data_IF_754869029333
#
_entry.id   IF_754869029333
#
_cell.length_a   1.000
_cell.length_b   1.000
_cell.length_c   1.000
_cell.angle_alpha   90.00
_cell.angle_beta   90.00
_cell.angle_gamma   90.00
#
_symmetry.space_group_name_H-M   'P 1'
#
loop_
_entity.id
_entity.type
_entity.pdbx_description
1 polymer ?
#
# COMPACT_ATOMS: atom_id res chain seq x y z
N UNK A 1 54.11 64.54 -6.69
CA UNK A 1 54.05 63.56 -7.46
C UNK A 1 54.32 62.28 -6.82
N UNK A 2 54.44 61.19 -7.92
CA UNK A 2 54.60 59.81 -7.54
C UNK A 2 54.46 58.63 -5.83
N UNK A 3 53.77 58.74 -5.80
CA UNK A 3 53.02 57.41 -4.72
C UNK A 3 52.69 56.49 -5.25
N UNK A 4 52.46 56.35 -6.60
CA UNK A 4 52.06 55.21 -7.27
C UNK A 4 53.38 54.06 -7.41
N UNK A 5 54.37 54.44 -7.94
CA UNK A 5 55.01 53.54 -8.01
C UNK A 5 55.94 52.61 -6.62
N UNK A 6 55.67 53.35 -5.63
CA UNK A 6 56.09 53.37 -3.75
C UNK A 6 55.24 51.88 -3.73
N UNK A 7 53.89 51.66 -4.08
CA UNK A 7 52.58 51.14 -3.47
C UNK A 7 52.54 50.31 -4.72
N UNK A 8 53.16 50.11 -5.73
CA UNK A 8 53.80 48.70 -7.01
C UNK A 8 54.72 48.32 -6.70
N UNK A 9 56.15 48.70 -6.02
CA UNK A 9 57.02 48.11 -5.86
C UNK A 9 57.00 47.03 -4.41
N UNK A 10 55.83 47.74 -3.32
CA UNK A 10 55.60 46.89 -1.90
C UNK A 10 54.88 46.03 -2.62
N UNK A 11 54.02 46.10 -3.93
CA UNK A 11 53.45 44.77 -3.77
C UNK A 11 53.95 43.90 -4.71
N UNK A 12 54.58 44.18 -5.57
CA UNK A 12 55.78 42.71 -6.46
C UNK A 12 56.47 42.74 -5.42
N UNK A 13 57.38 43.29 -4.47
CA UNK A 13 58.02 42.56 -3.02
C UNK A 13 57.14 41.67 -1.93
N UNK A 14 55.73 41.73 -1.73
CA UNK A 14 54.55 41.29 -1.17
C UNK A 14 54.74 39.72 -2.18
N UNK A 15 55.01 39.64 -3.59
CA UNK A 15 54.32 38.53 -4.23
C UNK A 15 55.62 37.87 -4.51
N UNK A 16 57.00 38.61 -4.32
CA UNK A 16 58.24 37.88 -4.63
C UNK A 16 58.67 37.32 -3.12
N UNK A 17 58.21 37.50 -2.01
CA UNK A 17 58.34 37.16 -0.98
C UNK A 17 57.68 35.71 -0.54
N UNK A 18 56.69 35.39 -1.15
CA UNK A 18 56.03 34.15 -1.11
C UNK A 18 56.74 33.19 -2.52
N UNK A 19 58.23 33.25 -1.86
CA UNK A 19 58.63 31.80 -2.65
C UNK A 19 58.20 30.83 -1.73
N UNK A 20 57.38 29.75 -2.94
CA UNK A 20 56.90 28.83 -2.31
C UNK A 20 57.67 27.68 -2.06
N UNK A 21 58.33 27.28 -1.18
CA UNK A 21 58.81 26.42 -0.61
C UNK A 21 58.50 24.93 -1.70
N UNK A 22 58.84 24.30 -2.68
CA UNK A 22 58.24 23.24 -3.45
C UNK A 22 58.45 22.06 -2.44
N UNK A 23 56.79 22.05 -1.84
CA UNK A 23 56.95 20.87 -0.51
C UNK A 23 57.02 19.86 -1.75
N UNK A 24 57.19 18.21 -1.11
CA UNK A 24 57.09 17.55 -1.95
C UNK A 24 55.77 17.07 -2.40
N UNK A 25 55.42 16.41 -3.73
CA UNK A 25 54.25 16.22 -3.98
C UNK A 25 53.97 14.75 -3.79
N UNK A 26 52.67 14.67 -2.54
CA UNK A 26 52.50 13.35 -2.40
C UNK A 26 51.28 13.15 -3.29
N UNK A 27 51.09 12.04 -3.52
CA UNK A 27 50.31 11.50 -4.50
C UNK A 27 49.15 11.43 -3.30
N UNK A 28 47.76 11.60 -4.02
CA UNK A 28 46.88 11.71 -2.80
C UNK A 28 45.97 9.54 -2.13
N UNK A 29 47.00 8.46 -2.34
CA UNK A 29 46.71 7.66 -2.53
C UNK A 29 47.13 7.15 -0.62
N UNK A 30 46.72 6.22 -0.21
CA UNK A 30 47.33 5.69 0.89
C UNK A 30 48.40 5.45 1.54
N UNK A 31 49.63 5.42 0.53
CA UNK A 31 50.78 5.65 0.28
C UNK A 31 51.62 6.72 0.37
N UNK A 32 50.98 7.51 -0.54
CA UNK A 32 51.71 9.11 -0.31
C UNK A 32 50.93 9.78 0.73
N UNK A 33 49.49 9.64 1.29
CA UNK A 33 49.35 10.16 2.86
C UNK A 33 50.20 9.43 3.79
N UNK A 34 50.56 8.28 4.04
CA UNK A 34 51.42 7.56 4.84
C UNK A 34 52.68 8.27 4.92
N UNK A 35 53.64 8.72 3.69
CA UNK A 35 54.77 9.19 3.47
C UNK A 35 54.90 10.66 4.03
N UNK A 36 53.62 11.54 3.69
CA UNK A 36 53.05 12.58 4.10
C UNK A 36 53.28 13.26 5.50
N UNK A 37 52.91 11.94 6.33
CA UNK A 37 52.47 11.93 7.61
C UNK A 37 53.77 11.26 8.18
N UNK A 38 54.57 10.42 7.99
CA UNK A 38 55.98 10.26 8.48
C UNK A 38 56.86 11.68 8.02
N UNK A 39 57.12 12.22 7.31
CA UNK A 39 57.70 13.41 7.37
C UNK A 39 57.36 14.63 7.97
N UNK A 40 55.36 14.56 7.98
CA UNK A 40 54.99 15.54 9.09
C UNK A 40 56.13 15.29 10.73
N UNK A 41 56.02 13.67 10.64
CA UNK A 41 55.88 13.51 12.32
C UNK A 41 57.99 13.30 12.04
N UNK A 42 58.83 13.53 11.47
CA UNK A 42 60.05 13.72 11.65
C UNK A 42 60.24 15.24 11.47
N UNK A 43 59.64 16.25 11.08
CA UNK A 43 59.55 17.11 11.64
C UNK A 43 59.72 17.76 12.55
N UNK A 44 58.47 17.31 13.33
CA UNK A 44 58.37 17.56 14.91
C UNK A 44 58.90 17.08 16.06
N UNK A 45 59.28 15.64 15.56
CA UNK A 45 60.50 15.03 15.94
C UNK A 45 61.64 16.29 16.20
N UNK A 46 62.02 16.90 15.42
CA UNK A 46 63.05 17.58 15.31
C UNK A 46 63.17 18.72 16.33
N UNK A 47 61.75 19.12 16.29
CA UNK A 47 61.04 20.25 16.91
C UNK A 47 60.97 19.93 18.71
N UNK A 48 61.34 18.69 18.95
CA UNK A 48 61.23 18.10 19.71
C UNK A 48 59.35 18.25 20.34
N UNK A 49 58.47 18.41 19.29
CA UNK A 49 56.91 18.24 19.58
C UNK A 49 56.89 16.52 19.68
N UNK A 50 56.58 15.87 20.69
CA UNK A 50 56.51 14.58 20.52
C UNK A 50 55.00 14.35 20.94
N UNK A 51 54.35 15.42 21.00
CA UNK A 51 52.64 15.04 20.71
C UNK A 51 52.33 15.54 19.70
N UNK A 52 52.90 16.23 18.77
CA UNK A 52 52.81 16.39 17.44
C UNK A 52 52.91 15.26 16.45
N UNK A 53 53.95 14.48 16.64
CA UNK A 53 54.79 13.92 15.87
C UNK A 53 54.12 12.09 16.30
N UNK A 54 53.66 12.12 17.36
CA UNK A 54 52.37 10.97 17.83
C UNK A 54 51.18 10.99 16.90
N UNK A 55 51.14 12.04 16.61
CA UNK A 55 49.41 12.41 16.39
C UNK A 55 50.05 12.17 14.84
N UNK A 56 50.88 12.81 14.13
CA UNK A 56 51.32 12.11 12.52
C UNK A 56 51.81 10.69 12.73
N UNK A 57 52.25 10.01 13.22
CA UNK A 57 52.79 8.47 13.79
C UNK A 57 51.85 7.68 13.65
N UNK A 58 50.30 8.02 14.51
CA UNK A 58 49.04 7.32 14.37
C UNK A 58 48.27 7.75 13.31
N UNK A 59 48.63 8.76 12.75
CA UNK A 59 47.58 9.01 11.51
C UNK A 59 47.85 8.14 10.81
N UNK A 60 49.27 7.70 10.42
CA UNK A 60 49.86 6.90 9.09
C UNK A 60 49.82 5.38 9.36
N UNK A 61 49.44 5.38 10.63
CA UNK A 61 49.37 3.69 10.94
C UNK A 61 48.04 3.49 10.37
N UNK A 62 46.87 4.04 10.74
CA UNK A 62 45.38 4.08 10.04
C UNK A 62 45.75 3.55 8.76
N UNK A 63 46.41 3.97 7.71
CA UNK A 63 46.17 4.03 6.33
C UNK A 63 47.70 2.31 5.89
N UNK A 64 47.82 2.03 6.72
CA UNK A 64 48.59 0.95 6.89
C UNK A 64 48.21 -0.31 6.19
N UNK A 65 46.84 -0.91 6.28
CA UNK A 65 46.21 -1.65 6.01
C UNK A 65 46.29 -1.68 4.48
N UNK A 66 46.03 -0.51 3.84
CA UNK A 66 45.80 -0.63 2.60
C UNK A 66 47.28 -0.11 1.58
N UNK A 67 48.12 0.29 2.82
CA UNK A 67 49.77 0.36 1.96
C UNK A 67 50.29 -0.91 1.59
N UNK A 68 50.78 -0.73 0.61
CA UNK A 68 51.10 -1.88 -0.10
C UNK A 68 52.72 -2.85 -0.04
N UNK A 69 53.65 -1.27 -0.01
CA UNK A 69 55.21 -1.44 0.65
C UNK A 69 55.62 -1.42 2.01
N UNK A 70 55.57 -2.50 1.73
CA UNK A 70 56.90 -3.54 3.14
C UNK A 70 57.71 -2.47 4.17
N UNK A 71 58.64 -1.60 3.02
CA UNK A 71 59.35 -0.29 3.64
C UNK A 71 58.86 0.33 4.30
N UNK A 72 57.87 0.88 4.28
CA UNK A 72 56.42 2.33 4.68
C UNK A 72 55.88 1.80 6.00
N UNK A 73 55.40 0.36 5.94
CA UNK A 73 54.75 -0.59 7.11
C UNK A 73 55.76 0.01 8.16
N UNK A 74 57.54 -0.72 7.74
CA UNK A 74 58.35 -0.77 8.42
C UNK A 74 58.89 0.53 9.09
N UNK A 75 59.12 1.54 8.10
CA UNK A 75 59.12 2.77 8.80
C UNK A 75 58.41 3.51 9.84
N UNK A 76 57.04 3.12 9.17
CA UNK A 76 56.08 3.96 10.24
C UNK A 76 55.95 2.92 11.71
N UNK A 77 55.99 1.64 11.79
CA UNK A 77 56.10 1.05 13.28
C UNK A 77 57.32 1.47 13.93
N UNK A 78 58.43 1.42 13.15
CA UNK A 78 59.68 1.41 13.40
C UNK A 78 59.67 3.08 14.51
N UNK A 79 59.40 3.84 13.67
CA UNK A 79 59.29 5.13 14.20
C UNK A 79 58.43 5.60 15.03
N UNK A 80 56.88 4.62 15.47
CA UNK A 80 56.45 4.79 16.64
C UNK A 80 56.91 4.13 17.78
N UNK A 81 58.24 3.21 17.32
CA UNK A 81 58.68 2.27 18.30
C UNK A 81 60.12 3.22 19.29
N UNK A 82 60.79 4.31 18.45
CA UNK A 82 61.67 4.68 18.90
C UNK A 82 60.91 6.18 19.51
N UNK A 83 59.64 6.70 19.16
CA UNK A 83 59.12 7.94 20.23
C UNK A 83 58.55 7.29 21.32
N UNK A 84 58.58 6.14 21.24
CA UNK A 84 57.72 5.54 22.73
C UNK A 84 58.51 5.14 23.63
N UNK A 85 60.29 4.69 22.89
CA UNK A 85 61.32 4.38 23.79
C UNK A 85 61.97 5.62 24.46
N UNK A 86 61.93 6.60 23.78
CA UNK A 86 62.62 8.01 24.29
C UNK A 86 61.99 8.67 24.79
N UNK A 87 60.31 8.54 25.27
CA UNK A 87 59.27 8.64 25.87
C UNK A 87 59.08 7.90 27.48
N UNK A 88 59.54 6.73 27.75
CA UNK A 88 59.45 5.95 28.47
C UNK A 88 58.40 4.51 28.72
N UNK A 89 57.78 5.21 27.44
CA UNK A 89 56.73 4.01 26.89
C UNK A 89 57.41 2.82 26.31
N UNK A 90 58.67 2.08 27.18
CA UNK A 90 59.40 0.74 26.94
C UNK A 90 58.51 -0.57 26.70
N UNK A 91 57.01 -0.95 27.66
CA UNK A 91 56.68 -2.21 26.97
C UNK A 91 55.88 -1.97 25.38
N UNK A 92 55.39 -0.67 25.32
CA UNK A 92 54.96 -0.55 23.82
C UNK A 92 55.87 -0.26 22.89
N UNK A 93 56.60 0.29 23.37
CA UNK A 93 58.28 0.49 22.30
C UNK A 93 58.37 -1.06 22.15
N UNK A 94 58.44 -1.90 22.76
CA UNK A 94 59.18 -3.80 22.59
C UNK A 94 58.17 -4.10 21.72
N UNK A 95 56.45 -4.20 22.21
CA UNK A 95 55.46 -4.41 21.30
C UNK A 95 55.85 -3.64 19.67
N UNK A 96 55.69 -2.89 19.23
CA UNK A 96 55.84 -2.11 18.09
C UNK A 96 57.38 -2.56 17.83
N UNK A 97 58.16 -2.67 18.47
CA UNK A 97 59.48 -3.47 17.43
C UNK A 97 59.26 -4.24 17.09
N UNK A 98 58.50 -5.52 17.51
CA UNK A 98 58.29 -6.56 16.92
C UNK A 98 56.82 -6.60 16.08
N UNK A 99 55.99 -5.75 15.45
CA UNK A 99 55.38 -5.42 14.35
C UNK A 99 56.29 -5.10 13.28
N UNK A 100 57.50 -4.19 13.66
CA UNK A 100 57.94 -3.35 12.45
C UNK A 100 58.99 -4.84 12.18
N UNK A 101 59.33 -5.76 13.04
CA UNK A 101 60.18 -7.04 12.42
C UNK A 101 59.39 -7.72 11.34
N UNK A 102 58.14 -7.60 11.43
CA UNK A 102 57.60 -8.71 10.44
C UNK A 102 57.20 -7.96 9.18
N UNK A 103 57.71 -6.77 8.81
CA UNK A 103 57.60 -5.98 7.68
C UNK A 103 59.20 -5.92 7.29
N UNK A 104 60.36 -6.37 8.08
CA UNK A 104 61.55 -6.10 7.59
C UNK A 104 62.02 -7.07 6.36
N UNK A 105 61.25 -7.97 5.82
CA UNK A 105 61.67 -8.37 5.04
C UNK A 105 61.79 -8.61 3.50
N UNK A 106 62.80 -7.43 3.32
CA UNK A 106 63.16 -6.80 1.91
C UNK A 106 65.04 -7.30 1.81
N UNK A 107 65.62 -6.68 0.64
CA UNK A 107 67.23 -6.58 0.67
C UNK A 107 67.72 -6.14 1.56
N UNK A 108 67.63 -5.59 2.27
CA UNK A 108 68.01 -4.62 3.67
C UNK A 108 67.55 -4.79 5.03
N UNK A 109 66.93 -6.22 4.22
CA UNK A 109 66.56 -7.10 6.36
C UNK A 109 67.76 -7.53 7.35
N UNK A 110 68.96 -7.15 6.99
CA UNK A 110 69.84 -7.28 7.74
C UNK A 110 70.08 -5.58 8.38
N UNK A 111 70.04 -5.02 7.46
CA UNK A 111 70.09 -3.48 8.39
C UNK A 111 69.29 -3.33 9.16
N UNK A 112 67.78 -3.83 8.63
CA UNK A 112 66.12 -3.60 9.41
C UNK A 112 66.09 -4.28 10.76
N UNK A 113 66.72 -5.22 10.80
CA UNK A 113 67.08 -6.15 12.02
C UNK A 113 67.54 -5.96 12.93
N UNK A 114 68.81 -5.37 12.82
CA UNK A 114 70.12 -4.70 12.89
C UNK A 114 69.40 -3.15 14.27
N UNK A 115 68.50 -2.58 13.06
CA UNK A 115 68.19 -1.46 13.80
C UNK A 115 67.44 -1.54 14.82
N UNK A 116 66.38 -2.70 14.32
CA UNK A 116 65.57 -3.17 15.57
C UNK A 116 65.99 -3.70 17.05
N UNK A 117 66.98 -4.64 16.67
CA UNK A 117 67.55 -5.27 18.00
C UNK A 117 68.41 -4.23 18.50
N UNK A 118 69.02 -3.22 17.86
CA UNK A 118 69.59 -1.97 18.77
C UNK A 118 68.64 -1.05 19.54
N UNK A 119 67.56 -1.33 19.20
CA UNK A 119 66.42 -0.37 19.53
C UNK A 119 65.49 -1.42 20.66
N UNK A 120 65.63 -2.94 20.58
CA UNK A 120 65.11 -3.91 21.91
C UNK A 120 65.83 -3.25 22.83
N UNK A 121 67.72 -3.42 22.20
CA UNK A 121 68.32 -3.18 23.17
C UNK A 121 68.90 -1.82 24.29
N UNK A 122 68.50 -0.70 23.64
CA UNK A 122 68.58 0.24 24.37
C UNK A 122 67.41 0.09 25.56
N UNK A 123 65.90 -0.16 24.73
CA UNK A 123 64.99 -0.05 25.83
C UNK A 123 65.26 -0.85 27.07
N UNK A 124 65.65 -2.42 26.46
CA UNK A 124 66.04 -3.44 27.97
C UNK A 124 67.11 -2.96 28.67
N UNK A 125 67.83 -1.79 28.29
CA UNK A 125 69.06 -1.48 28.81
C UNK A 125 68.28 -0.08 29.93
N UNK A 126 66.84 0.50 29.38
CA UNK A 126 66.57 1.65 30.18
C UNK A 126 65.54 1.06 31.28
N UNK A 127 65.17 0.30 31.06
CA UNK A 127 64.75 -1.18 31.97
C UNK A 127 65.42 -1.41 33.02
N UNK A 128 66.83 -1.35 33.41
CA UNK A 128 67.80 -1.60 33.81
C UNK A 128 68.62 -3.66 33.34
N UNK A 129 67.81 -3.98 32.52
CA UNK A 129 67.72 -5.48 32.13
C UNK A 129 68.78 -5.74 31.46
N UNK A 130 70.35 -5.70 31.33
CA UNK A 130 71.42 -5.64 31.28
C UNK A 130 71.55 -6.54 30.24
N UNK A 131 70.99 -7.88 30.92
CA UNK A 131 71.41 -9.26 30.51
C UNK A 131 70.67 -9.74 29.23
N UNK A 132 69.88 -8.81 29.13
CA UNK A 132 68.17 -8.70 27.91
C UNK A 132 68.81 -7.86 27.08
N UNK A 133 69.32 -6.62 27.10
CA UNK A 133 70.12 -5.95 26.65
C UNK A 133 71.66 -6.25 25.45
N UNK A 134 72.56 -7.11 26.14
CA UNK A 134 73.13 -7.72 25.85
C UNK A 134 73.00 -9.07 24.69
N UNK A 135 72.31 -9.48 25.14
CA UNK A 135 71.50 -10.62 24.37
C UNK A 135 71.14 -10.15 23.04
N UNK A 136 70.66 -9.01 23.30
CA UNK A 136 69.79 -8.27 21.78
C UNK A 136 71.22 -7.47 20.82
N UNK A 137 72.46 -6.91 21.80
CA UNK A 137 73.25 -6.47 20.68
C UNK A 137 74.40 -7.67 20.35
N UNK A 138 73.75 -8.85 20.64
CA UNK A 138 74.85 -10.22 20.19
C UNK A 138 73.61 -10.35 19.12
N UNK A 139 72.76 -10.23 19.36
CA UNK A 139 71.76 -10.60 17.82
C UNK A 139 72.10 -9.37 17.25
N UNK A 140 72.35 -8.19 16.82
CA UNK A 140 72.73 -7.33 16.27
C UNK A 140 74.22 -7.75 15.64
N UNK A 141 74.86 -8.07 16.41
CA UNK A 141 76.41 -8.31 16.14
C UNK A 141 76.27 -9.28 15.11
N UNK A 142 75.49 -10.54 14.79
CA UNK A 142 75.46 -11.63 14.37
C UNK A 142 75.29 -11.21 12.99
N UNK A 143 75.07 -10.02 12.55
CA UNK A 143 74.49 -9.22 11.20
C UNK A 143 76.06 -8.95 10.52
N UNK A 144 76.95 -8.80 11.05
CA UNK A 144 78.86 -8.52 10.77
C UNK A 144 78.83 -9.61 10.27
N UNK A 145 79.42 -8.86 8.62
CA UNK A 145 80.14 -7.61 8.35
C UNK A 145 78.66 -7.24 7.33
N UNK A 146 77.62 -7.83 7.04
CA UNK A 146 76.64 -7.02 5.97
C UNK A 146 75.68 -6.20 6.31
N UNK A 147 76.26 -5.50 7.58
CA UNK A 147 75.44 -4.24 8.05
C UNK A 147 76.24 -2.90 7.72
N UNK A 148 75.94 -1.68 7.67
CA UNK A 148 76.67 -0.63 7.52
C UNK A 148 77.07 -0.07 8.31
N UNK A 149 78.36 0.89 8.43
CA UNK A 149 79.32 1.00 9.29
C UNK A 149 78.78 1.72 10.66
N UNK A 150 77.75 2.86 10.49
CA UNK A 150 77.39 3.66 11.45
C UNK A 150 76.29 2.55 12.48
N UNK A 151 75.75 1.30 11.76
CA UNK A 151 75.29 1.01 12.80
C UNK A 151 76.52 -0.05 13.51
N UNK A 152 77.45 -0.55 12.84
CA UNK A 152 78.88 -1.24 13.83
C UNK A 152 78.88 -0.72 14.61
N UNK A 153 79.29 0.37 14.39
CA UNK A 153 79.44 2.10 15.20
C UNK A 153 78.97 1.96 16.33
N UNK A 154 77.26 1.61 16.05
CA UNK A 154 76.54 1.93 16.76
C UNK A 154 76.36 0.52 18.09
N UNK A 155 76.46 -0.27 17.61
CA UNK A 155 76.76 -1.67 17.90
C UNK A 155 77.49 -1.79 19.36
N UNK A 156 78.67 -1.03 19.09
CA UNK A 156 80.09 -1.15 20.06
C UNK A 156 79.93 -0.03 21.22
N UNK A 157 78.83 0.80 20.54
CA UNK A 157 78.60 2.16 21.16
C UNK A 157 78.19 1.79 22.11
N UNK A 158 76.77 0.98 21.98
CA UNK A 158 75.56 0.36 23.05
C UNK A 158 76.32 -0.39 23.69
N UNK A 159 76.89 -1.35 23.70
CA UNK A 159 77.60 -2.58 24.34
C UNK A 159 78.59 -2.13 25.48
N UNK A 160 79.36 -0.76 25.02
CA UNK A 160 79.99 -0.34 25.78
C UNK A 160 79.38 0.37 27.06
N UNK A 161 78.33 1.10 26.76
CA UNK A 161 77.43 1.85 27.80
C UNK A 161 76.56 0.49 28.70
N UNK A 162 75.90 -0.23 27.92
CA UNK A 162 75.54 -1.86 28.72
C UNK A 162 76.35 -1.74 29.86
N UNK A 163 77.69 -2.74 29.01
CA UNK A 163 78.65 -2.99 30.15
C UNK A 163 79.08 -2.08 31.27
N UNK A 164 79.16 -0.74 30.73
CA UNK A 164 79.20 0.67 32.34
C UNK A 164 78.17 0.67 32.69
N UNK A 165 76.72 -0.31 32.74
CA UNK A 165 75.89 0.01 33.65
C UNK A 165 75.36 1.76 33.14
N UNK A 166 75.56 2.10 32.09
CA UNK A 166 75.03 3.84 32.13
C UNK A 166 73.37 3.83 31.44
N UNK A 167 72.66 3.86 32.48
CA UNK A 167 71.35 4.26 32.23
C UNK A 167 70.67 5.69 32.05
N UNK A 168 70.51 5.67 30.58
CA UNK A 168 69.44 6.92 29.74
C UNK A 168 68.10 6.78 30.36
N UNK A 169 67.61 6.93 32.11
CA UNK A 169 66.73 6.89 32.35
C UNK A 169 65.81 8.26 31.93
N UNK A 170 64.67 8.20 31.39
CA UNK A 170 63.06 8.65 30.84
C UNK A 170 62.33 8.95 32.06
N UNK A 171 62.25 10.12 32.68
CA UNK A 171 61.36 10.47 33.58
C UNK A 171 59.92 9.47 33.39
N UNK A 172 59.14 8.83 34.18
CA UNK A 172 57.93 8.41 34.52
C UNK A 172 56.93 9.01 34.01
N UNK A 173 56.61 10.38 33.96
CA UNK A 173 55.98 11.55 33.55
C UNK A 173 55.45 11.14 32.12
N UNK A 174 56.89 11.04 31.38
CA UNK A 174 56.79 11.23 29.61
C UNK A 174 55.83 9.89 29.61
N UNK A 175 56.43 8.61 30.12
CA UNK A 175 55.89 7.70 29.83
C UNK A 175 54.12 7.66 29.62
N UNK A 176 53.67 8.30 30.72
CA UNK A 176 52.18 8.71 31.10
C UNK A 176 51.83 9.38 29.95
N UNK A 177 52.42 10.57 29.93
CA UNK A 177 52.01 11.48 28.50
C UNK A 177 52.08 10.85 27.45
N UNK A 178 52.75 9.88 26.89
CA UNK A 178 53.23 9.45 25.58
C UNK A 178 51.86 8.31 25.33
N UNK A 179 51.57 8.02 26.16
CA UNK A 179 49.99 7.05 26.36
C UNK A 179 49.26 7.57 26.11
N UNK A 180 48.98 8.53 27.12
CA UNK A 180 47.65 9.74 27.03
C UNK A 180 47.35 9.85 25.71
N UNK A 181 48.16 10.25 25.19
CA UNK A 181 48.32 11.14 23.71
C UNK A 181 47.85 10.38 22.09
N UNK A 182 48.34 8.54 22.80
CA UNK A 182 47.68 7.99 21.79
C UNK A 182 46.10 7.43 22.20
N UNK A 183 45.91 7.44 23.51
CA UNK A 183 44.57 7.15 24.12
C UNK A 183 43.42 8.13 23.54
N UNK A 184 43.87 9.43 24.03
CA UNK A 184 43.22 10.69 23.35
C UNK A 184 42.63 10.43 21.92
N UNK A 185 43.87 10.35 21.68
CA UNK A 185 43.98 10.17 19.58
C UNK A 185 42.75 9.19 19.05
N UNK A 186 42.64 8.30 19.51
CA UNK A 186 41.94 6.94 19.74
C UNK A 186 40.60 7.81 19.54
N UNK A 187 40.39 7.62 21.11
CA UNK A 187 38.92 8.00 21.77
C UNK A 187 38.56 9.34 20.35
N UNK A 188 39.37 10.39 20.02
CA UNK A 188 38.52 11.44 19.81
C UNK A 188 38.08 11.02 17.77
N UNK A 189 38.82 9.84 17.32
CA UNK A 189 38.78 8.94 15.83
C UNK A 189 37.54 8.62 16.35
N UNK A 190 37.26 7.93 16.94
CA UNK A 190 36.12 7.19 17.43
C UNK A 190 35.09 8.00 17.58
N UNK A 191 34.92 9.07 18.10
CA UNK A 191 33.68 10.20 18.45
C UNK A 191 33.67 10.61 17.27
N UNK A 192 34.65 11.07 15.72
CA UNK A 192 34.42 11.31 14.73
C UNK A 192 33.42 10.67 14.07
N UNK A 193 34.08 9.38 14.36
CA UNK A 193 33.29 8.57 13.31
C UNK A 193 31.71 8.14 13.46
N UNK A 194 31.40 8.52 14.84
CA UNK A 194 29.90 8.05 15.45
C UNK A 194 29.80 9.33 14.90
N UNK A 195 29.98 10.58 15.29
CA UNK A 195 29.66 12.19 14.44
C UNK A 195 29.01 12.25 13.18
N UNK A 196 30.44 11.74 12.01
CA UNK A 196 29.70 11.12 10.89
C UNK A 196 29.06 9.84 10.68
N UNK A 197 28.80 8.85 11.25
CA UNK A 197 27.16 8.19 11.01
C UNK A 197 26.14 8.82 11.62
N UNK A 198 26.40 9.49 12.66
CA UNK A 198 25.06 10.56 13.17
C UNK A 198 24.53 11.15 12.12
N UNK A 199 25.74 11.92 11.35
CA UNK A 199 24.96 13.26 10.19
C UNK A 199 24.50 12.27 9.15
N UNK A 200 24.81 10.96 8.68
CA UNK A 200 24.79 10.21 7.59
C UNK A 200 22.96 9.63 8.11
N UNK A 201 22.83 9.10 8.92
CA UNK A 201 21.70 8.95 9.46
C UNK A 201 20.12 10.02 9.46
N UNK A 202 21.23 11.23 9.74
CA UNK A 202 20.22 12.64 9.81
C UNK A 202 19.67 12.33 8.17
N UNK A 203 20.92 12.91 7.27
CA UNK A 203 20.24 13.15 5.84
C UNK A 203 19.56 11.84 5.24
N UNK A 204 19.59 10.55 5.78
CA UNK A 204 18.76 9.35 5.62
C UNK A 204 17.46 10.30 6.06
N UNK A 205 16.95 10.37 7.22
CA UNK A 205 15.65 10.81 7.84
C UNK A 205 15.26 11.92 7.25
N UNK A 206 15.97 12.74 6.27
CA UNK A 206 15.65 13.78 6.15
C UNK A 206 15.32 13.68 4.55
N UNK A 207 16.03 12.97 3.94
CA UNK A 207 15.67 12.23 2.26
C UNK A 207 14.35 11.14 2.36
N UNK A 208 14.12 10.75 3.59
CA UNK A 208 12.50 9.83 4.01
C UNK A 208 11.62 10.67 4.05
N UNK A 209 11.32 12.28 4.69
CA UNK A 209 10.74 12.85 5.03
C UNK A 209 10.37 13.42 4.11
N UNK A 210 10.87 14.09 3.02
CA UNK A 210 11.23 14.16 1.29
C UNK A 210 10.53 14.05 0.54
N UNK A 211 10.41 12.20 0.98
CA UNK A 211 10.19 11.40 -0.25
C UNK A 211 8.35 10.63 0.27
N UNK A 212 7.83 10.54 1.62
CA UNK A 212 6.43 11.06 2.24
C UNK A 212 5.95 11.99 1.94
N UNK A 213 6.22 13.12 2.29
CA UNK A 213 5.67 14.27 1.74
C UNK A 213 5.62 14.32 0.19
N UNK A 214 6.60 14.01 -0.58
CA UNK A 214 5.70 13.96 -1.80
C UNK A 214 5.23 13.00 -2.15
N UNK A 215 5.41 11.80 -1.89
CA UNK A 215 4.15 10.53 -2.09
C UNK A 215 2.59 11.30 -1.53
N UNK A 216 2.87 12.06 -0.37
CA UNK A 216 1.10 12.48 -0.24
C UNK A 216 1.10 13.66 -1.24
N UNK A 217 1.52 14.70 -1.47
CA UNK A 217 1.05 15.66 -2.53
C UNK A 217 0.91 15.03 -3.72
N UNK A 218 2.07 13.97 -4.02
CA UNK A 218 1.48 12.99 -5.78
C UNK A 218 0.09 12.95 -5.51
N UNK A 219 -0.02 11.96 -4.29
CA UNK A 219 -1.79 11.34 -3.89
C UNK A 219 -2.59 12.25 -3.98
N UNK A 220 -2.31 12.56 -3.04
CA UNK A 220 -3.53 14.34 -3.27
C UNK A 220 -4.08 14.66 -4.57
N UNK A 221 -2.61 15.15 -4.99
CA UNK A 221 -3.17 15.75 -6.66
C UNK A 221 -3.82 14.50 -7.40
N UNK A 222 -3.06 13.29 -7.17
CA UNK A 222 -4.06 12.66 -8.24
C UNK A 222 -5.53 12.44 -7.39
N UNK A 223 -6.13 12.57 -6.28
CA UNK A 223 -6.87 11.81 -5.87
C UNK A 223 -8.16 13.09 -6.41
N UNK A 224 -7.49 14.45 -6.62
CA UNK A 224 -8.21 15.44 -6.87
C UNK A 224 -8.63 15.63 -8.29
N UNK A 225 -7.57 14.81 -9.35
CA UNK A 225 -7.95 14.45 -10.49
C UNK A 225 -9.02 13.73 -11.22
N UNK A 226 -9.11 12.70 -10.23
CA UNK A 226 -10.09 11.55 -10.12
C UNK A 226 -11.11 11.83 -9.90
N UNK A 227 -11.38 12.97 -8.81
CA UNK A 227 -12.92 13.18 -8.39
C UNK A 227 -13.05 14.20 -9.26
N UNK A 228 -12.86 15.21 -9.68
CA UNK A 228 -12.99 16.10 -11.19
C UNK A 228 -13.71 15.18 -12.06
N UNK A 229 -12.51 13.81 -12.32
CA UNK A 229 -12.97 14.00 -13.95
C UNK A 229 -14.91 12.65 -13.29
N UNK A 230 -14.60 12.10 -12.47
CA UNK A 230 -16.28 11.78 -11.44
C UNK A 230 -17.24 12.85 -11.55
N UNK A 231 -17.29 13.95 -11.24
CA UNK A 231 -17.99 14.57 -11.11
C UNK A 231 -18.13 15.52 -12.66
N UNK A 232 -17.59 15.29 -13.60
CA UNK A 232 -18.28 15.79 -15.11
C UNK A 232 -18.24 14.33 -15.43
N UNK A 233 -18.47 13.15 -15.17
CA UNK A 233 -19.14 12.09 -15.60
C UNK A 233 -20.67 12.34 -14.82
N UNK A 234 -20.76 12.39 -13.60
CA UNK A 234 -22.22 12.38 -13.41
C UNK A 234 -22.69 13.54 -13.66
N UNK A 235 -22.34 14.79 -14.18
CA UNK A 235 -23.23 16.02 -14.95
C UNK A 235 -23.51 15.66 -16.18
N UNK A 236 -22.76 14.82 -16.74
CA UNK A 236 -22.86 14.70 -18.19
C UNK A 236 -24.27 13.64 -18.09
N UNK A 237 -23.78 12.33 -16.95
CA UNK A 237 -25.41 11.16 -16.53
C UNK A 237 -26.35 12.02 -16.38
N UNK A 238 -26.36 13.20 -15.59
CA UNK A 238 -28.01 13.68 -14.98
C UNK A 238 -27.96 14.59 -16.41
N UNK A 239 -27.29 15.65 -17.41
CA UNK A 239 -27.95 16.09 -17.99
C UNK A 239 -28.80 14.94 -19.40
N UNK A 240 -28.19 13.69 -19.47
CA UNK A 240 -28.36 12.49 -20.68
C UNK A 240 -29.70 12.02 -19.82
N UNK A 241 -30.02 11.94 -18.56
CA UNK A 241 -31.27 11.67 -17.90
C UNK A 241 -32.21 12.90 -18.12
N UNK A 242 -31.96 13.85 -17.74
CA UNK A 242 -32.70 15.03 -17.91
C UNK A 242 -33.67 15.15 -19.01
N UNK A 243 -32.45 14.97 -20.49
CA UNK A 243 -32.67 14.41 -21.74
C UNK A 243 -33.86 13.87 -22.28
N UNK A 244 -33.66 12.21 -21.88
CA UNK A 244 -33.97 11.50 -21.69
C UNK A 244 -35.26 11.75 -21.12
N UNK A 245 -35.79 12.35 -20.17
CA UNK A 245 -37.06 12.22 -19.58
C UNK A 245 -37.90 12.97 -20.37
N UNK A 246 -37.48 14.66 -20.79
CA UNK A 246 -37.95 15.40 -21.69
C UNK A 246 -38.47 15.07 -22.75
N UNK A 247 -37.60 14.09 -23.83
CA UNK A 247 -38.00 13.65 -24.92
C UNK A 247 -39.52 12.26 -24.70
N UNK A 248 -39.41 11.55 -23.60
CA UNK A 248 -40.48 10.82 -23.17
C UNK A 248 -41.58 11.47 -22.80
N UNK A 249 -41.61 12.46 -22.19
CA UNK A 249 -42.78 13.46 -22.24
C UNK A 249 -43.19 14.14 -23.24
N UNK A 250 -42.47 14.96 -24.34
CA UNK A 250 -43.15 14.96 -25.50
C UNK A 250 -43.30 14.34 -26.23
N UNK A 251 -42.96 12.76 -26.36
CA UNK A 251 -43.95 11.18 -26.99
C UNK A 251 -45.06 11.13 -26.39
N UNK A 252 -45.35 11.27 -24.79
CA UNK A 252 -46.50 11.22 -23.64
C UNK A 252 -47.78 12.05 -24.55
N UNK A 253 -47.15 13.50 -24.67
CA UNK A 253 -48.03 14.76 -24.85
C UNK A 253 -48.43 14.57 -26.73
N UNK A 254 -47.19 13.87 -27.63
CA UNK A 254 -48.00 13.74 -28.96
C UNK A 254 -48.83 12.68 -29.26
N UNK A 255 -48.51 11.75 -27.97
CA UNK A 255 -49.67 10.44 -28.05
C UNK A 255 -50.92 10.84 -27.74
N UNK A 256 -51.12 11.80 -26.28
CA UNK A 256 -52.07 12.40 -26.00
C UNK A 256 -52.92 13.03 -27.01
N UNK A 257 -51.83 13.81 -27.87
CA UNK A 257 -52.85 14.64 -28.65
C UNK A 257 -53.52 13.78 -29.67
N UNK A 258 -52.14 12.87 -30.43
CA UNK A 258 -53.29 11.79 -31.17
C UNK A 258 -54.70 11.40 -30.59
N UNK A 259 -54.51 10.95 -29.30
CA UNK A 259 -56.01 9.90 -29.08
C UNK A 259 -57.13 11.39 -28.43
N UNK A 260 -56.54 12.29 -27.97
CA UNK A 260 -57.39 13.46 -28.13
C UNK A 260 -58.17 13.59 -29.41
N UNK A 261 -57.05 13.80 -30.72
CA UNK A 261 -57.80 13.78 -31.92
C UNK A 261 -58.76 12.78 -32.30
N UNK A 262 -58.44 11.55 -32.02
CA UNK A 262 -59.27 10.11 -32.28
C UNK A 262 -60.61 9.74 -31.20
N UNK A 263 -60.33 10.88 -30.01
CA UNK A 263 -61.82 10.52 -29.78
C UNK A 263 -62.83 11.65 -29.84
N UNK A 264 -62.15 12.83 -30.56
CA UNK A 264 -63.02 14.24 -30.97
C UNK A 264 -63.34 13.32 -32.39
N UNK A 265 -63.04 13.27 -33.43
CA UNK A 265 -63.26 12.11 -34.89
C UNK A 265 -64.50 11.02 -34.24
N UNK A 266 -64.35 10.61 -33.46
CA UNK A 266 -65.73 9.46 -32.49
C UNK A 266 -66.60 10.39 -32.65
N UNK A 267 -66.16 11.40 -31.67
CA UNK A 267 -67.38 12.09 -31.50
C UNK A 267 -68.07 12.81 -32.80
N UNK A 268 -67.36 13.17 -33.49
CA UNK A 268 -68.05 13.44 -34.90
C UNK A 268 -68.80 12.42 -35.98
N UNK A 269 -68.28 11.17 -35.75
CA UNK A 269 -69.15 10.06 -36.09
C UNK A 269 -70.03 9.56 -35.69
N UNK A 270 -70.37 10.11 -34.36
CA UNK A 270 -71.27 9.33 -33.72
C UNK A 270 -72.63 10.87 -34.01
N UNK A 271 -72.00 11.92 -34.32
CA UNK A 271 -72.77 13.00 -34.66
C UNK A 271 -73.57 12.79 -36.27
N UNK A 272 -72.90 12.09 -36.97
CA UNK A 272 -73.00 12.08 -38.09
C UNK A 272 -73.57 10.75 -38.52
N UNK A 273 -73.75 9.56 -37.99
CA UNK A 273 -75.49 8.70 -37.39
C UNK A 273 -76.86 9.40 -37.50
N UNK A 274 -77.46 9.04 -38.59
CA UNK A 274 -78.59 9.84 -38.13
C UNK A 274 -79.45 8.82 -37.45
N UNK A 275 -79.84 10.02 -36.38
CA UNK A 275 -81.07 9.71 -35.52
C UNK A 275 -82.27 8.31 -36.18
N UNK A 276 -81.57 7.89 -35.97
CA UNK A 276 -82.71 6.40 -35.71
C UNK A 276 -82.84 6.26 -35.17
N UNK A 277 -84.24 6.50 -34.11
CA UNK A 277 -85.00 6.01 -33.19
C UNK A 277 -84.37 4.87 -32.72
N UNK A 278 -83.23 4.43 -31.66
CA UNK A 278 -82.93 2.85 -31.68
C UNK A 278 -84.29 2.93 -30.23
N UNK A 279 -85.03 2.12 -30.65
CA UNK A 279 -86.04 1.42 -29.71
C UNK A 279 -85.26 0.88 -28.62
N UNK A 280 -85.73 1.59 -28.25
CA UNK A 280 -85.83 1.71 -26.16
C UNK A 280 -85.75 -0.24 -26.19
N UNK A 281 -86.68 -1.05 -26.78
CA UNK A 281 -86.62 -1.96 -26.82
C UNK A 281 -85.09 -2.99 -27.21
N UNK A 282 -84.46 -2.32 -27.99
CA UNK A 282 -83.26 -3.09 -28.49
C UNK A 282 -82.00 -2.82 -27.25
N UNK A 283 -82.24 -1.76 -26.53
CA UNK A 283 -81.05 -1.62 -25.67
C UNK A 283 -81.55 -2.09 -24.18
N UNK A 284 -82.65 -2.77 -24.10
CA UNK A 284 -83.43 -3.53 -22.67
C UNK A 284 -82.76 -4.61 -23.14
N UNK A 285 -83.28 -5.16 -24.18
CA UNK A 285 -82.56 -6.40 -25.11
C UNK A 285 -81.23 -6.89 -24.80
N UNK A 286 -80.37 -5.77 -24.90
CA UNK A 286 -79.22 -6.41 -25.56
C UNK A 286 -78.75 -6.48 -23.43
N UNK A 287 -79.01 -5.86 -22.83
CA UNK A 287 -79.39 -5.26 -21.38
C UNK A 287 -79.11 -6.68 -20.39
N UNK A 288 -80.74 -7.43 -20.75
CA UNK A 288 -81.37 -8.16 -20.47
C UNK A 288 -80.27 -9.63 -21.01
N UNK A 289 -79.94 -9.68 -22.15
CA UNK A 289 -79.11 -10.39 -22.78
C UNK A 289 -77.86 -10.74 -22.08
N UNK A 290 -77.52 -9.56 -21.42
CA UNK A 290 -76.28 -10.06 -20.79
C UNK A 290 -76.24 -10.70 -19.50
N UNK A 291 -77.78 -9.61 -18.83
CA UNK A 291 -77.83 -10.23 -17.72
C UNK A 291 -78.07 -12.02 -17.38
N UNK A 292 -78.74 -12.54 -18.61
CA UNK A 292 -79.11 -13.82 -18.39
C UNK A 292 -77.73 -14.79 -18.93
N UNK A 293 -76.45 -13.99 -19.18
CA UNK A 293 -75.64 -14.88 -19.82
C UNK A 293 -74.64 -14.99 -18.25
N UNK A 294 -74.30 -13.68 -17.84
CA UNK A 294 -73.74 -13.27 -16.61
C UNK A 294 -74.53 -14.16 -15.55
N UNK A 295 -75.80 -14.39 -15.28
CA UNK A 295 -76.68 -15.06 -14.72
C UNK A 295 -75.63 -16.63 -14.63
N UNK A 296 -76.05 -17.11 -16.07
CA UNK A 296 -75.64 -18.32 -16.67
C UNK A 296 -74.38 -18.80 -16.45
N UNK A 297 -73.46 -17.50 -16.57
CA UNK A 297 -71.95 -18.42 -15.95
C UNK A 297 -71.81 -18.31 -14.91
N UNK A 298 -72.50 -17.91 -13.68
CA UNK A 298 -72.39 -17.65 -12.17
C UNK A 298 -72.91 -19.17 -11.73
N UNK A 299 -74.06 -19.80 -12.20
CA UNK A 299 -74.69 -20.54 -12.03
C UNK A 299 -73.64 -22.01 -12.25
N UNK A 300 -73.13 -21.65 -13.49
CA UNK A 300 -72.32 -23.19 -14.07
C UNK A 300 -70.83 -22.62 -13.79
N UNK A 301 -70.33 -21.98 -13.24
CA UNK A 301 -69.08 -21.84 -12.32
C UNK A 301 -69.03 -22.05 -10.81
N UNK A 302 -70.39 -22.31 -9.87
CA UNK A 302 -70.76 -22.09 -8.71
C UNK A 302 -70.65 -21.03 -7.67
N UNK A 303 -70.98 -20.10 -8.81
CA UNK A 303 -70.67 -18.88 -7.56
C UNK A 303 -71.93 -18.35 -6.64
N UNK A 304 -72.04 -17.50 -6.11
CA UNK A 304 -73.10 -17.27 -5.14
C UNK A 304 -74.42 -16.41 -5.70
N UNK A 305 -75.70 -17.39 -5.69
CA UNK A 305 -76.81 -17.48 -6.60
C UNK A 305 -77.93 -16.43 -5.16
N UNK A 306 -77.40 -16.60 -4.43
CA UNK A 306 -78.19 -16.15 -3.09
C UNK A 306 -78.94 -15.03 -3.13
N UNK A 307 -78.63 -14.22 -3.53
CA UNK A 307 -79.26 -13.19 -4.28
C UNK A 307 -79.69 -12.50 -5.20
N UNK A 308 -79.87 -13.86 -6.14
CA UNK A 308 -80.30 -13.74 -7.30
C UNK A 308 -81.75 -14.15 -7.52
N UNK A 309 -82.72 -13.62 -8.23
CA UNK A 309 -84.38 -13.08 -8.02
C UNK A 309 -85.05 -13.53 -9.27
N UNK A 310 -85.96 -12.95 -9.51
CA UNK A 310 -87.21 -13.12 -10.79
C UNK A 310 -87.00 -12.76 -11.79
N UNK A 311 -85.73 -11.24 -11.93
CA UNK A 311 -84.96 -10.69 -12.42
C UNK A 311 -83.87 -11.81 -13.69
N UNK A 312 -82.99 -12.16 -12.72
CA UNK A 312 -82.04 -12.93 -12.90
C UNK A 312 -82.78 -14.58 -13.54
N UNK A 313 -83.83 -14.80 -13.38
CA UNK A 313 -84.81 -15.94 -13.73
C UNK A 313 -85.27 -15.35 -15.16
N UNK A 314 -86.21 -14.22 -15.24
CA UNK A 314 -86.45 -13.99 -16.59
C UNK A 314 -85.56 -13.54 -17.94
N UNK A 315 -84.88 -13.34 -17.07
CA UNK A 315 -83.24 -12.86 -18.13
C UNK A 315 -82.74 -14.11 -18.53
N UNK A 316 -82.28 -14.93 -17.77
CA UNK A 316 -82.18 -16.60 -18.07
C UNK A 316 -82.61 -17.15 -19.00
N UNK A 317 -84.29 -17.44 -18.42
CA UNK A 317 -85.10 -18.29 -19.27
C UNK A 317 -85.48 -17.54 -21.14
N UNK A 318 -85.06 -16.23 -21.02
CA UNK A 318 -85.14 -16.13 -22.29
C UNK A 318 -84.14 -16.17 -23.41
N UNK A 319 -82.39 -16.55 -22.84
CA UNK A 319 -81.70 -16.64 -23.54
C UNK A 319 -81.19 -17.76 -23.39
N UNK A 320 -82.15 -19.02 -22.70
CA UNK A 320 -82.04 -20.70 -22.89
C UNK A 320 -82.21 -21.18 -23.72
N UNK A 321 -83.23 -21.05 -24.51
CA UNK A 321 -83.64 -21.38 -25.82
C UNK A 321 -82.60 -21.56 -27.09
N UNK A 322 -81.51 -20.31 -26.96
CA UNK A 322 -80.55 -20.17 -27.88
C UNK A 322 -79.51 -21.41 -27.10
N UNK A 323 -79.23 -22.04 -25.70
CA UNK A 323 -77.71 -22.83 -25.39
C UNK A 323 -78.75 -23.99 -25.38
N UNK A 324 -79.65 -24.64 -24.76
CA UNK A 324 -80.45 -25.77 -24.34
C UNK A 324 -81.74 -25.17 -24.72
N UNK A 325 -82.37 -25.65 -25.91
CA UNK A 325 -83.67 -26.16 -26.41
C UNK A 325 -84.09 -26.52 -25.64
N UNK A 326 -84.15 -27.88 -24.83
CA UNK A 326 -84.88 -28.80 -24.67
C UNK A 326 -84.83 -28.26 -22.83
N UNK A 327 -83.61 -27.93 -22.15
CA UNK A 327 -84.20 -27.55 -21.02
C UNK A 327 -85.03 -26.40 -20.99
N UNK A 328 -84.81 -25.09 -21.71
CA UNK A 328 -85.66 -24.05 -22.37
C UNK A 328 -87.08 -24.26 -21.77
N UNK A 329 -87.26 -25.53 -22.67
CA UNK A 329 -89.00 -26.37 -22.79
C UNK A 329 -89.44 -26.23 -21.46
N UNK A 330 -88.88 -27.12 -20.47
CA UNK A 330 -88.95 -27.31 -19.55
C UNK A 330 -88.98 -25.90 -18.61
N UNK A 331 -88.01 -25.43 -17.80
CA UNK A 331 -88.21 -24.17 -17.02
C UNK A 331 -88.61 -23.00 -17.42
N UNK A 332 -89.49 -22.87 -19.19
CA UNK A 332 -90.26 -21.91 -19.45
C UNK A 332 -91.84 -22.91 -19.34
N UNK A 333 -92.02 -24.13 -19.29
CA UNK A 333 -93.04 -24.61 -19.44
C UNK A 333 -94.02 -23.82 -17.69
N UNK A 334 -95.65 -23.42 -18.33
CA UNK A 334 -96.14 -22.76 -17.17
C UNK A 334 -96.79 -23.50 -16.54
N UNK A 335 -96.74 -25.16 -16.69
CA UNK A 335 -97.53 -25.96 -16.17
C UNK A 335 -96.79 -26.28 -14.44
N UNK A 336 -95.33 -25.92 -14.54
CA UNK A 336 -94.08 -26.28 -13.47
C UNK A 336 -94.16 -25.12 -12.76
N UNK A 337 -93.87 -23.58 -13.38
CA UNK A 337 -94.53 -22.53 -12.05
C UNK A 337 -93.28 -22.55 -12.18
N UNK A 338 -91.82 -22.73 -12.25
CA UNK A 338 -91.05 -22.93 -10.89
C UNK A 338 -90.50 -21.13 -10.65
N UNK A 339 -90.39 -20.83 -9.38
CA UNK A 339 -89.29 -19.95 -8.63
C UNK A 339 -88.26 -19.94 -8.91
N UNK A 340 -87.71 -18.67 -8.85
CA UNK A 340 -86.04 -18.40 -9.05
C UNK A 340 -85.23 -19.34 -8.33
N UNK A 341 -85.48 -19.83 -7.26
CA UNK A 341 -84.43 -20.66 -6.85
C UNK A 341 -84.80 -21.81 -7.20
N UNK A 342 -85.95 -22.53 -7.61
CA UNK A 342 -86.46 -24.11 -8.51
C UNK A 342 -85.61 -23.77 -9.85
N UNK A 343 -85.88 -23.26 -10.57
CA UNK A 343 -85.59 -22.84 -11.68
C UNK A 343 -83.70 -22.94 -12.00
N UNK A 344 -82.87 -22.38 -10.63
CA UNK A 344 -81.55 -22.50 -10.94
C UNK A 344 -80.84 -23.66 -10.19
N UNK A 345 -81.91 -24.26 -9.20
CA UNK A 345 -81.91 -25.82 -8.53
C UNK A 345 -81.52 -26.77 -9.61
N UNK A 346 -82.97 -26.33 -10.94
CA UNK A 346 -83.05 -27.78 -11.53
C UNK A 346 -81.54 -27.43 -13.30
N UNK A 347 -81.49 -26.53 -13.45
CA UNK A 347 -80.32 -25.67 -14.48
C UNK A 347 -79.15 -26.38 -14.03
N UNK A 348 -78.72 -26.23 -12.36
CA UNK A 348 -77.63 -27.11 -11.65
C UNK A 348 -77.78 -28.80 -11.78
N UNK A 349 -78.78 -28.92 -11.86
CA UNK A 349 -79.17 -30.32 -11.45
C UNK A 349 -78.87 -31.18 -12.74
N UNK A 350 -79.11 -30.15 -13.94
CA UNK A 350 -79.27 -30.66 -15.67
C UNK A 350 -77.77 -30.79 -16.08
N UNK A 351 -77.17 -29.53 -15.41
CA UNK A 351 -75.63 -29.52 -15.70
C UNK A 351 -74.52 -30.38 -14.97
N UNK A 352 -75.00 -31.42 -13.89
CA UNK A 352 -74.34 -32.50 -13.11
C UNK A 352 -73.93 -32.18 -12.08
N UNK A 353 -74.03 -30.92 -11.91
CA UNK A 353 -73.66 -30.01 -10.13
C UNK A 353 -74.09 -31.54 -8.55
N UNK A 354 -72.93 -31.31 -8.18
CA UNK A 354 -73.08 -31.81 -6.93
C UNK A 354 -74.29 -31.13 -5.51
N UNK A 355 -74.94 -31.66 -5.12
CA UNK A 355 -75.61 -31.00 -4.19
C UNK A 355 -74.75 -30.52 -3.35
N UNK A 356 -73.39 -30.57 -2.74
CA UNK A 356 -72.77 -29.80 -1.85
C UNK A 356 -72.21 -28.58 -2.36
N UNK A 357 -71.97 -28.30 -4.09
CA UNK A 357 -71.60 -27.17 -5.08
C UNK A 357 -73.18 -26.74 -5.25
N UNK A 358 -74.57 -27.19 -5.25
CA UNK A 358 -76.03 -26.82 -5.04
C UNK A 358 -75.92 -25.65 -4.15
N UNK A 359 -75.57 -26.00 -2.42
CA UNK A 359 -75.75 -25.82 -0.99
C UNK A 359 -74.69 -24.56 -1.01
N UNK A 360 -73.61 -24.71 -1.59
CA UNK A 360 -72.81 -23.89 -1.50
C UNK A 360 -72.81 -22.96 -2.14
N UNK A 361 -73.13 -22.35 -3.74
CA UNK A 361 -74.19 -21.19 -4.43
C UNK A 361 -75.10 -20.69 -3.82
N UNK A 362 -76.12 -21.82 -3.76
CA UNK A 362 -77.18 -21.12 -2.39
C UNK A 362 -76.95 -20.31 -1.65
N UNK A 363 -75.37 -20.37 -0.42
CA UNK A 363 -75.35 -20.02 0.61
C UNK A 363 -76.44 -20.66 1.49
N UNK A 364 -76.84 -21.91 1.60
CA UNK A 364 -78.13 -22.53 2.47
C UNK A 364 -77.42 -24.11 3.17
N UNK A 365 -78.55 -24.35 3.99
CA UNK A 365 -77.90 -25.74 4.88
C UNK A 365 -78.21 -26.90 3.58
N UNK A 366 -77.92 -27.74 3.74
CA UNK A 366 -78.64 -29.39 3.29
C UNK A 366 -79.83 -29.23 3.15
N UNK A 367 -80.34 -28.88 4.46
CA UNK A 367 -82.15 -29.41 4.74
C UNK A 367 -82.60 -28.15 3.57
N UNK A 368 -82.37 -27.20 3.60
CA UNK A 368 -83.01 -26.22 2.92
C UNK A 368 -83.00 -26.55 1.57
N UNK A 369 -81.99 -27.15 0.94
CA UNK A 369 -81.99 -27.69 -0.32
C UNK A 369 -82.88 -28.67 -0.81
N UNK A 370 -83.01 -29.82 -0.23
CA UNK A 370 -83.48 -30.92 0.42
C UNK A 370 -85.07 -29.82 0.23
N UNK A 371 -85.88 -29.41 0.80
CA UNK A 371 -86.49 -28.85 0.75
C UNK A 371 -87.12 -28.05 -0.91
N UNK A 372 -85.74 -27.32 -1.17
CA UNK A 372 -86.34 -27.03 -2.95
C UNK A 372 -86.24 -28.11 -3.77
N UNK A 373 -85.39 -28.93 -3.75
CA UNK A 373 -85.82 -30.57 -4.69
C UNK A 373 -87.03 -31.14 -4.69
N UNK A 374 -87.39 -31.28 -3.49
CA UNK A 374 -89.39 -31.62 -3.30
C UNK A 374 -89.56 -30.97 -3.55
N UNK A 375 -89.85 -29.85 -3.25
CA UNK A 375 -91.13 -28.75 -4.15
C UNK A 375 -90.98 -28.44 -5.58
N UNK A 376 -90.07 -28.56 -6.13
CA UNK A 376 -89.36 -28.75 -7.66
C UNK A 376 -90.15 -30.02 -8.32
N UNK A 377 -89.75 -31.09 -7.37
CA UNK A 377 -90.21 -32.56 -7.73
C UNK A 377 -91.67 -33.17 -8.07
N UNK A 378 -92.54 -32.28 -6.64
CA UNK A 378 -93.96 -31.96 -6.51
C UNK A 378 -94.57 -31.55 -7.75
N UNK A 379 -93.66 -30.52 -8.27
CA UNK A 379 -94.66 -29.85 -9.42
C UNK A 379 -94.30 -30.37 -10.64
N UNK A 380 -93.26 -31.26 -11.12
CA UNK A 380 -93.39 -31.96 -12.02
C UNK A 380 -93.64 -32.96 -11.95
N UNK A 381 -94.17 -33.55 -10.89
CA UNK A 381 -95.08 -35.36 -10.93
C UNK A 381 -96.23 -34.33 -11.01
N UNK A 382 -96.87 -33.60 -10.43
CA UNK A 382 -98.27 -33.19 -10.22
C UNK A 382 -99.06 -33.06 -11.58
N UNK A 383 -97.79 -32.22 -12.37
CA UNK A 383 -98.22 -31.99 -13.84
C UNK A 383 -98.05 -33.09 -14.77
N UNK A 384 -97.86 -34.73 -14.36
CA UNK A 384 -97.78 -35.58 -14.82
C UNK A 384 -99.11 -36.67 -14.70
N UNK A 385 -99.31 -36.77 -13.66
CA UNK A 385 -100.65 -37.20 -13.53
C UNK A 385 -101.85 -36.74 -13.61
N UNK A 386 -101.67 -34.62 -13.75
CA UNK A 386 -102.89 -34.49 -15.04
C UNK A 386 -103.30 -34.83 -16.05
N UNK A 387 -101.84 -35.37 -17.07
CA UNK A 387 -102.02 -35.63 -18.63
C UNK A 387 -102.31 -37.01 -18.21
N UNK A 388 -102.41 -38.13 -17.12
CA UNK A 388 -102.79 -39.50 -16.79
C UNK A 388 -104.10 -39.92 -17.22
N UNK A 389 -104.98 -38.27 -16.65
CA UNK A 389 -106.79 -38.44 -16.62
C UNK A 389 -107.29 -37.87 -17.63
N UNK A 390 -106.29 -37.30 -18.49
CA UNK A 390 -106.92 -36.48 -19.88
C UNK A 390 -106.09 -37.34 -21.01
N UNK A 391 -105.93 -38.57 -21.06
CA UNK A 391 -106.19 -39.78 -22.40
C UNK A 391 -107.20 -40.67 -21.41
#
# INVERSE_FOLDING_TARGET
MKRKPILLLLSILALLSCSQRKLPNYPATDDGITRMRLDSAAFFVAKHDTRNAMYQLKSAEKHLFNVTEDSLKFATYYRIALLNAQNGAYKLALDYFEHTARYANDSKKSHRLTDIYLGKASVFNQMGQHDSALWYVKKAESFKPRIRKDQEQSITQLRTRIEKHQILSVSPEKDIEIIQIQDRYEVAIAQRKALQLQLYIAYLVIILILLTTGIVVWFRRRMRLQLHAYRRQQEVTEQNIQQLIRRKDATIDEMKAEVDSKINELEQLKQKIPTHNGDTKTADSIEQIKLGIDTLYTILKGGNISQMGKREQQALNAIMPNFDYDLAYILNNPRYAFTPKETFYYLMDHNGMTDEQKANAFCCTSQALRSIKSRMKKKMELSQETLSDSI
#
